data_IF_605001569220
#
_entry.id   IF_605001569220
#
_cell.length_a   1.000
_cell.length_b   1.000
_cell.length_c   1.000
_cell.angle_alpha   90.00
_cell.angle_beta   90.00
_cell.angle_gamma   90.00
#
_symmetry.space_group_name_H-M   'P 1'
#
loop_
_entity.id
_entity.type
_entity.pdbx_description
1 polymer ?
#
# COMPACT_ATOMS: atom_id res chain seq x y z
N UNK A 1 -4.75 -15.48 5.37
CA UNK A 1 -5.76 -15.42 7.38
C UNK A 1 -6.54 -14.21 6.93
N UNK A 2 -7.56 -14.20 7.70
CA UNK A 2 -9.09 -13.99 7.43
C UNK A 2 -9.78 -13.64 8.49
N UNK A 3 -9.58 -12.28 8.63
CA UNK A 3 -10.42 -11.05 9.75
C UNK A 3 -11.72 -11.76 10.12
N UNK A 4 -12.55 -12.01 9.40
CA UNK A 4 -13.84 -12.37 9.31
C UNK A 4 -14.76 -11.28 9.32
N UNK A 5 -13.86 -10.09 9.13
CA UNK A 5 -15.25 -8.88 9.10
C UNK A 5 -15.38 -8.19 8.20
N UNK A 6 -16.58 -7.60 8.14
CA UNK A 6 -17.86 -7.67 6.74
C UNK A 6 -17.52 -6.07 6.02
N UNK A 7 -17.80 -6.30 4.98
CA UNK A 7 -17.37 -4.98 4.11
C UNK A 7 -18.33 -4.21 4.46
N UNK A 8 -18.89 -3.45 5.41
CA UNK A 8 -19.88 -2.69 5.21
C UNK A 8 -19.89 -1.08 4.93
N UNK A 9 -18.92 -1.10 4.41
CA UNK A 9 -18.92 0.78 3.64
C UNK A 9 -17.77 0.51 2.33
N UNK A 10 -17.51 -0.88 1.73
CA UNK A 10 -16.39 -0.68 0.91
C UNK A 10 -16.46 -0.39 -0.07
N UNK A 11 -17.75 0.02 -0.66
CA UNK A 11 -17.93 1.06 -2.35
C UNK A 11 -17.56 1.90 -2.31
N UNK A 12 -18.31 2.89 -0.96
CA UNK A 12 -18.03 4.07 -1.08
C UNK A 12 -16.96 5.05 -0.67
N UNK A 13 -15.94 4.09 0.18
CA UNK A 13 -14.51 4.16 0.52
C UNK A 13 -14.13 3.74 -0.75
N UNK A 14 -13.76 2.91 -1.27
CA UNK A 14 -13.07 2.80 -2.87
C UNK A 14 -13.25 3.96 -3.71
N UNK A 15 -14.57 3.97 -3.43
CA UNK A 15 -15.06 4.86 -4.84
C UNK A 15 -14.29 6.36 -4.24
N UNK A 16 -14.00 6.90 -2.68
CA UNK A 16 -13.57 8.00 -2.35
C UNK A 16 -12.45 7.61 -2.84
N UNK A 17 -11.76 6.96 -2.44
CA UNK A 17 -9.96 6.35 -3.37
C UNK A 17 -9.73 6.70 -4.17
N UNK A 18 -10.88 6.11 -5.22
CA UNK A 18 -10.57 6.12 -6.88
C UNK A 18 -10.26 8.07 -6.98
N UNK A 19 -11.63 8.55 -6.98
CA UNK A 19 -11.82 9.69 -7.19
C UNK A 19 -10.53 10.72 -7.00
N UNK A 20 -9.71 10.80 -5.49
CA UNK A 20 -8.58 11.32 -4.96
C UNK A 20 -7.07 10.49 -5.70
N UNK A 21 -7.41 9.24 -6.33
CA UNK A 21 -6.39 8.95 -7.57
C UNK A 21 -6.33 9.63 -8.32
N UNK A 22 -7.47 10.12 -8.99
CA UNK A 22 -8.08 10.74 -10.53
C UNK A 22 -8.04 12.23 -10.47
N UNK A 23 -7.65 13.05 -8.96
CA UNK A 23 -7.67 14.00 -8.88
C UNK A 23 -6.44 14.41 -8.68
N UNK A 24 -5.43 13.65 -7.96
CA UNK A 24 -3.99 13.37 -8.05
C UNK A 24 -3.46 13.50 -9.43
N UNK A 25 -3.81 12.35 -10.21
CA UNK A 25 -3.75 12.54 -11.41
C UNK A 25 -3.70 13.78 -12.50
N UNK A 26 -4.51 14.45 -12.52
CA UNK A 26 -5.06 16.00 -13.02
C UNK A 26 -4.38 16.66 -12.38
N UNK A 27 -3.37 16.93 -10.96
CA UNK A 27 -2.60 17.60 -10.51
C UNK A 27 -1.04 17.34 -11.31
N UNK A 28 -0.92 16.22 -11.38
CA UNK A 28 0.80 16.03 -11.82
C UNK A 28 0.36 15.86 -13.76
N UNK A 29 -0.95 16.20 -14.29
CA UNK A 29 -0.86 16.59 -15.86
C UNK A 29 -0.80 15.02 -16.34
N UNK A 30 -0.59 13.69 -15.68
CA UNK A 30 -0.93 12.17 -16.24
C UNK A 30 -2.17 11.98 -16.63
N UNK A 31 -2.11 10.87 -17.66
CA UNK A 31 -3.62 9.95 -17.27
C UNK A 31 -3.43 9.56 -16.42
N UNK A 32 -2.74 8.66 -15.73
CA UNK A 32 -2.62 7.75 -14.10
C UNK A 32 -1.45 7.83 -13.82
N UNK A 33 -1.53 7.67 -12.43
CA UNK A 33 -1.08 7.50 -11.75
C UNK A 33 0.90 7.13 -11.96
N UNK A 34 0.41 5.58 -12.54
CA UNK A 34 1.72 4.55 -12.95
C UNK A 34 3.01 5.95 -13.61
N UNK A 35 2.27 6.96 -14.45
CA UNK A 35 3.06 7.63 -15.40
C UNK A 35 3.95 8.45 -14.61
N UNK A 36 3.51 8.79 -13.17
CA UNK A 36 4.34 9.89 -12.32
C UNK A 36 5.57 9.49 -11.89
N UNK A 37 6.84 10.40 -12.04
CA UNK A 37 7.97 9.73 -11.13
C UNK A 37 8.32 10.61 -9.77
N UNK A 38 8.65 9.90 -9.31
CA UNK A 38 9.48 10.28 -7.71
C UNK A 38 10.44 11.49 -8.44
N UNK A 39 11.55 11.45 -8.90
CA UNK A 39 12.46 12.29 -8.68
C UNK A 39 11.90 13.47 -9.67
N UNK A 40 10.77 13.69 -10.62
CA UNK A 40 10.37 15.15 -10.86
C UNK A 40 10.34 16.32 -9.95
N UNK A 41 10.23 17.13 -10.89
CA UNK A 41 10.59 18.90 -9.44
C UNK A 41 8.83 18.93 -9.36
N UNK A 42 7.86 19.06 -10.40
CA UNK A 42 6.90 18.73 -9.81
C UNK A 42 6.44 17.53 -8.72
N UNK A 43 6.72 16.32 -8.54
CA UNK A 43 6.79 15.70 -6.88
C UNK A 43 7.48 16.28 -5.77
N UNK A 44 8.48 17.07 -6.20
CA UNK A 44 9.23 17.87 -5.00
C UNK A 44 8.37 18.87 -4.60
N UNK A 45 7.86 19.67 -5.10
CA UNK A 45 7.20 21.08 -5.30
C UNK A 45 5.44 20.64 -4.65
N UNK A 46 5.03 19.51 -4.76
CA UNK A 46 4.14 19.23 -4.87
C UNK A 46 4.11 18.40 -2.53
N UNK A 47 5.29 17.89 -2.19
CA UNK A 47 5.69 17.45 -1.40
C UNK A 47 6.05 18.16 -0.18
N UNK A 48 5.87 19.67 -0.74
CA UNK A 48 6.55 20.75 0.21
C UNK A 48 5.21 21.89 0.56
N UNK A 49 4.22 21.50 0.03
CA UNK A 49 3.31 22.83 0.53
C UNK A 49 1.94 22.48 -0.14
N UNK A 50 1.29 22.18 1.26
CA UNK A 50 0.08 21.12 0.96
C UNK A 50 -0.72 21.81 2.31
N UNK A 51 -2.30 22.73 1.59
CA UNK A 51 -3.14 22.22 2.60
C UNK A 51 -4.07 21.13 2.88
N UNK A 52 -4.21 20.92 4.47
CA UNK A 52 -4.94 19.99 4.38
C UNK A 52 -5.63 18.51 3.61
N UNK A 53 -6.69 19.33 2.74
CA UNK A 53 -7.31 18.31 1.95
C UNK A 53 -6.62 17.80 0.75
N UNK A 54 -5.02 18.40 0.67
CA UNK A 54 -4.06 18.37 -0.33
C UNK A 54 -3.35 17.24 -0.12
N UNK A 55 -2.94 17.25 1.13
CA UNK A 55 -2.36 16.13 2.40
C UNK A 55 -2.82 15.22 1.04
N UNK A 56 -3.84 14.51 1.51
CA UNK A 56 -4.64 13.22 1.28
C UNK A 56 -4.77 13.01 0.44
N UNK A 57 -4.66 13.52 -0.75
CA UNK A 57 -4.94 13.31 -2.20
C UNK A 57 -3.35 13.01 -2.39
N UNK A 58 -2.99 13.54 -1.85
CA UNK A 58 -1.20 13.18 -2.14
C UNK A 58 -0.55 12.03 -1.59
N UNK A 59 -1.17 11.91 -0.31
CA UNK A 59 -0.64 10.64 0.38
C UNK A 59 -1.53 9.24 -0.41
N UNK A 60 -2.53 9.77 -0.98
CA UNK A 60 -3.23 8.45 -2.01
C UNK A 60 -2.00 8.34 -2.96
N UNK A 61 -2.04 9.75 -3.80
CA UNK A 61 -0.94 9.52 -5.10
C UNK A 61 0.89 9.01 -4.92
N UNK A 62 1.19 9.15 -3.63
CA UNK A 62 2.42 9.01 -2.76
C UNK A 62 2.09 7.28 -2.61
N UNK A 63 1.12 6.68 -2.08
CA UNK A 63 0.63 5.20 -2.06
C UNK A 63 1.44 4.42 -3.73
N UNK A 64 0.08 4.69 -4.83
CA UNK A 64 0.33 4.54 -5.88
C UNK A 64 0.91 4.70 -6.84
N UNK A 65 2.15 5.52 -6.39
CA UNK A 65 3.88 5.53 -7.27
C UNK A 65 4.30 4.81 -6.60
N UNK A 66 4.68 4.52 -5.34
CA UNK A 66 5.21 3.67 -4.71
C UNK A 66 5.02 2.61 -4.54
N UNK A 67 3.77 2.01 -4.25
CA UNK A 67 3.74 0.55 -4.57
C UNK A 67 3.93 0.03 -6.38
N UNK A 68 3.49 0.76 -6.94
CA UNK A 68 3.62 0.66 -8.62
C UNK A 68 5.41 0.27 -7.99
N UNK A 69 6.31 1.18 -7.73
CA UNK A 69 8.21 0.85 -7.77
C UNK A 69 8.36 -0.50 -7.06
N UNK A 70 7.23 -0.83 -5.74
CA UNK A 70 7.79 -1.77 -5.25
C UNK A 70 7.23 -2.83 -5.67
N UNK A 71 6.09 -3.37 -6.76
CA UNK A 71 6.05 -4.17 -7.12
C UNK A 71 6.49 -4.81 -8.15
N UNK A 72 7.76 -4.17 -8.94
CA UNK A 72 8.79 -4.00 -9.86
C UNK A 72 9.65 -4.81 -9.26
N UNK A 73 9.73 -3.76 -7.81
CA UNK A 73 11.23 -4.22 -7.57
C UNK A 73 10.94 -5.98 -6.73
N UNK A 74 10.14 -6.25 -5.80
CA UNK A 74 9.17 -7.59 -5.76
C UNK A 74 9.62 -8.57 -6.82
N UNK A 75 9.06 -8.01 -8.13
CA UNK A 75 8.94 -9.32 -9.32
C UNK A 75 10.76 -9.74 -9.58
N UNK A 76 12.07 -8.72 -9.49
CA UNK A 76 13.03 -8.28 -9.49
C UNK A 76 13.46 -9.79 -8.16
N UNK A 77 13.06 -9.82 -7.32
CA UNK A 77 13.90 -9.63 -5.97
C UNK A 77 13.14 -11.48 -6.02
N UNK A 78 11.87 -11.44 -6.44
CA UNK A 78 11.32 -13.01 -6.33
C UNK A 78 12.35 -14.15 -7.46
N UNK A 79 12.50 -13.19 -8.59
CA UNK A 79 13.36 -13.68 -9.39
C UNK A 79 14.94 -14.45 -8.75
N UNK A 80 15.21 -13.49 -8.04
CA UNK A 80 16.45 -14.16 -6.96
C UNK A 80 16.87 -14.40 -6.19
N UNK A 81 15.06 -15.27 -5.75
CA UNK A 81 14.85 -15.94 -4.97
C UNK A 81 15.28 -15.52 -3.23
N UNK A 82 15.93 -14.15 -3.06
CA UNK A 82 15.56 -13.23 -1.83
C UNK A 82 14.29 -13.16 -0.87
N UNK A 83 14.14 -13.74 -0.25
CA UNK A 83 12.67 -13.68 0.40
C UNK A 83 12.31 -13.06 1.33
N UNK A 84 13.79 -12.63 2.35
CA UNK A 84 14.16 -11.39 3.35
C UNK A 84 13.54 -10.11 2.84
N UNK A 85 13.99 -10.14 2.07
CA UNK A 85 13.44 -8.38 0.61
C UNK A 85 12.38 -8.57 0.55
N UNK A 86 11.66 -9.90 0.15
CA UNK A 86 10.21 -9.62 -0.25
C UNK A 86 9.68 -9.23 0.54
N UNK A 87 10.09 -10.26 2.09
CA UNK A 87 9.30 -10.00 3.45
C UNK A 87 9.68 -8.40 3.88
N UNK A 88 10.07 -7.55 3.65
CA UNK A 88 10.40 -6.43 3.60
C UNK A 88 9.87 -5.61 2.84
N UNK A 89 9.53 -6.10 1.30
CA UNK A 89 8.63 -5.05 0.41
C UNK A 89 7.19 -5.32 0.85
N UNK A 90 6.34 -6.68 1.44
CA UNK A 90 5.15 -7.02 1.98
C UNK A 90 5.19 -6.35 3.29
N UNK A 91 5.92 -5.59 4.10
CA UNK A 91 5.72 -4.73 5.08
C UNK A 91 5.43 -3.56 4.94
N UNK A 92 6.51 -3.25 4.00
CA UNK A 92 6.74 -1.79 3.56
C UNK A 92 5.97 -1.55 2.87
N UNK A 93 4.91 -2.48 2.51
CA UNK A 93 3.43 -2.27 1.40
C UNK A 93 1.81 -2.45 2.70
N UNK A 94 2.44 -2.71 3.55
CA UNK A 94 1.41 -2.48 4.31
C UNK A 94 1.42 -1.39 5.29
N UNK A 95 2.37 -0.98 5.40
CA UNK A 95 2.90 0.38 6.29
C UNK A 95 1.76 1.28 4.80
N UNK A 96 2.38 1.20 4.11
CA UNK A 96 1.78 2.38 2.87
C UNK A 96 0.39 2.32 2.66
N UNK A 97 -0.26 1.05 2.70
CA UNK A 97 -1.38 0.75 2.60
C UNK A 97 -2.51 1.65 3.72
N UNK A 98 -2.00 1.52 4.91
CA UNK A 98 -2.46 1.78 5.87
C UNK A 98 -2.41 3.44 6.23
N UNK A 99 -0.87 3.92 5.95
CA UNK A 99 -0.51 5.45 6.67
C UNK A 99 -0.91 6.33 5.17
N UNK A 100 -0.37 5.79 4.15
CA UNK A 100 -0.56 6.45 2.62
C UNK A 100 -1.96 6.50 2.27
N UNK A 101 -2.79 5.04 1.79
CA UNK A 101 -3.85 4.63 1.53
C UNK A 101 -4.94 5.01 2.51
N UNK A 102 -4.87 4.42 3.40
CA UNK A 102 -5.60 4.56 4.93
C UNK A 102 -6.97 3.18 4.35
N UNK A 103 -6.63 2.56 3.85
CA UNK A 103 -7.25 1.26 3.21
C UNK A 103 -7.40 0.03 4.27
N UNK A 104 -6.23 0.56 5.34
CA UNK A 104 -6.75 -0.79 6.64
C UNK A 104 -7.35 -0.71 7.57
N UNK A 105 -7.67 -1.43 8.80
CA UNK A 105 -8.11 -1.22 9.61
C UNK A 105 -7.80 -1.81 10.88
N UNK A 106 -7.94 -1.90 12.08
CA UNK A 106 -7.46 -2.71 13.61
C UNK A 106 -7.52 -4.19 13.41
N UNK A 107 -8.48 -5.05 12.72
CA UNK A 107 -7.91 -6.18 12.24
C UNK A 107 -7.50 -6.79 11.26
N UNK A 108 -7.07 -5.94 10.25
CA UNK A 108 -6.14 -5.74 9.44
C UNK A 108 -5.04 -5.99 10.56
N UNK A 109 -4.67 -4.89 10.85
CA UNK A 109 -3.50 -4.03 11.39
C UNK A 109 -2.82 -5.24 12.58
N UNK A 110 -4.03 -5.51 13.31
CA UNK A 110 -3.31 -6.58 14.31
C UNK A 110 -3.08 -8.15 13.81
N UNK A 111 -3.67 -8.65 12.98
CA UNK A 111 -3.75 -9.67 12.20
C UNK A 111 -2.14 -9.62 11.29
N UNK A 112 -2.04 -8.90 10.28
CA UNK A 112 -0.53 -8.23 9.77
C UNK A 112 0.76 -8.70 11.34
N UNK A 113 0.64 -8.02 12.32
CA UNK A 113 1.38 -7.51 13.42
C UNK A 113 1.62 -8.94 13.80
N UNK A 114 0.26 -9.47 14.35
CA UNK A 114 0.42 -10.76 14.96
C UNK A 114 1.30 -12.01 13.73
N UNK A 115 1.48 -11.91 12.66
CA UNK A 115 1.91 -12.58 11.59
C UNK A 115 3.68 -12.09 12.03
N UNK A 116 3.37 -11.22 11.91
CA UNK A 116 5.43 -10.22 11.18
C UNK A 116 6.19 -10.89 12.70
N UNK A 117 5.25 -11.01 13.73
CA UNK A 117 5.74 -11.85 15.65
C UNK A 117 6.22 -13.36 15.47
N UNK A 118 5.68 -13.84 14.71
CA UNK A 118 5.71 -15.27 14.33
C UNK A 118 7.55 -15.83 13.78
N UNK A 119 8.38 -16.63 14.48
CA UNK A 119 9.43 -16.76 13.99
C UNK A 119 9.11 -17.52 12.53
N UNK A 120 9.79 -17.29 11.44
CA UNK A 120 9.73 -17.66 10.16
C UNK A 120 9.13 -17.07 9.49
N UNK A 121 8.30 -15.72 9.75
CA UNK A 121 7.76 -14.91 8.86
C UNK A 121 8.68 -13.88 8.35
N UNK A 122 8.58 -14.37 7.16
CA UNK A 122 9.40 -12.75 6.54
C UNK A 122 8.81 -11.86 6.48
N UNK A 123 7.45 -12.09 6.19
CA UNK A 123 6.88 -10.12 6.01
C UNK A 123 5.48 -10.52 5.95
N UNK A 124 4.56 -10.00 6.45
CA UNK A 124 2.88 -9.35 6.23
C UNK A 124 2.29 -8.14 5.74
N UNK A 125 1.25 -8.71 5.20
CA UNK A 125 0.32 -7.41 4.83
C UNK A 125 -1.04 -7.78 4.25
N UNK A 126 -1.60 -6.66 4.36
CA UNK A 126 -3.12 -6.95 3.87
C UNK A 126 -3.76 -7.27 2.29
N UNK A 127 -4.21 -8.02 1.84
CA UNK A 127 -4.78 -8.32 0.54
C UNK A 127 -5.89 -7.89 0.34
N UNK A 128 -6.18 -7.56 -1.18
CA UNK A 128 -7.62 -6.92 -2.08
C UNK A 128 -8.23 -5.43 -1.51
N UNK A 129 -9.23 -5.32 -1.51
CA UNK A 129 -9.67 -3.70 -1.16
C UNK A 129 -9.10 -3.14 -0.06
N UNK A 130 -8.72 -3.90 1.18
CA UNK A 130 -8.82 -3.76 2.01
C UNK A 130 -10.15 -3.09 3.04
N UNK A 131 -10.13 -2.54 4.38
CA UNK A 131 -11.38 -2.41 5.24
C UNK A 131 -12.26 -3.38 5.68
N UNK A 132 -10.96 -4.18 6.14
CA UNK A 132 -11.82 -5.62 6.53
C UNK A 132 -10.86 -6.70 5.45
N UNK A 133 -11.31 -8.14 5.55
CA UNK A 133 -10.99 -9.14 4.64
C UNK A 133 -10.00 -9.71 5.12
N UNK A 134 -8.77 -10.04 4.35
CA UNK A 134 -8.02 -10.79 4.65
C UNK A 134 -6.31 -10.18 4.54
N UNK A 135 -5.47 -11.03 5.29
CA UNK A 135 -4.28 -10.88 4.88
C UNK A 135 -3.24 -11.76 4.50
N UNK A 136 -2.02 -11.72 4.20
CA UNK A 136 -0.98 -12.67 3.31
C UNK A 136 0.34 -12.61 4.21
N UNK A 137 0.87 -13.91 4.33
CA UNK A 137 2.30 -13.84 5.27
C UNK A 137 3.12 -14.71 4.13
N UNK A 138 4.03 -14.11 4.10
CA UNK A 138 5.15 -15.06 3.12
C UNK A 138 6.16 -15.66 4.50
N UNK A 139 5.95 -16.95 4.79
CA UNK A 139 6.33 -17.74 5.89
C UNK A 139 7.73 -18.70 5.05
N UNK A 140 8.39 -19.26 6.34
CA UNK A 140 9.01 -20.80 5.78
C UNK A 140 8.36 -21.79 6.19
N UNK A 141 8.43 -22.65 5.14
CA UNK A 141 7.49 -24.35 5.06
C UNK A 141 7.30 -24.86 6.36
N UNK A 142 8.96 -24.50 6.97
CA UNK A 142 9.36 -25.45 8.16
C UNK A 142 9.04 -25.02 9.05
N UNK A 143 8.04 -24.02 9.22
CA UNK A 143 7.68 -23.35 10.75
C UNK A 143 6.24 -23.23 11.02
#
# INVERSE_FOLDING_TARGET
MDTSTRRGLVDSAYNERRSQCEEAAKWFGVKALRDVRLDSEKWKAESGKMKEESELVFKRAKHVVTENERVLEAIEVMKEGNVNRLGELFNNSHESLRNDFEVTNDALNIMVDCAREQGGCYGARMTGAGFGGCAVALVDENN
#
